data_IF_074139618741
#
_entry.id   IF_074139618741
#
_cell.length_a   1.000
_cell.length_b   1.000
_cell.length_c   1.000
_cell.angle_alpha   90.00
_cell.angle_beta   90.00
_cell.angle_gamma   90.00
#
_symmetry.space_group_name_H-M   'P 1'
#
loop_
_entity.id
_entity.type
_entity.pdbx_description
1 polymer ?
#
# COMPACT_ATOMS: atom_id res chain seq x y z
N UNK A 1 -31.30 -13.91 54.75
CA UNK A 1 -29.87 -14.42 53.49
C UNK A 1 -30.52 -14.46 52.34
N UNK A 2 -29.59 -13.33 51.62
CA UNK A 2 -29.95 -13.23 50.61
C UNK A 2 -29.70 -14.61 49.70
N UNK A 3 -30.56 -15.00 48.49
CA UNK A 3 -30.48 -16.46 48.03
C UNK A 3 -29.53 -15.62 46.43
N UNK A 4 -28.48 -16.06 46.72
CA UNK A 4 -27.65 -15.57 45.07
C UNK A 4 -26.90 -16.74 44.12
N UNK A 5 -27.82 -17.91 44.21
CA UNK A 5 -28.08 -18.93 43.13
C UNK A 5 -28.43 -17.97 41.71
N UNK A 6 -28.77 -16.88 41.83
CA UNK A 6 -28.71 -15.93 40.53
C UNK A 6 -27.29 -15.64 39.91
N UNK A 7 -26.15 -15.55 40.85
CA UNK A 7 -25.14 -14.56 40.85
C UNK A 7 -23.70 -15.34 39.67
N UNK A 8 -24.28 -16.47 39.94
CA UNK A 8 -23.19 -17.77 38.42
C UNK A 8 -23.50 -16.94 37.18
N UNK A 9 -24.76 -17.22 37.11
CA UNK A 9 -25.50 -17.09 35.68
C UNK A 9 -25.60 -15.86 35.21
N UNK A 10 -25.42 -14.71 35.98
CA UNK A 10 -25.08 -13.26 35.61
C UNK A 10 -23.49 -13.22 35.22
N UNK A 11 -22.47 -13.89 36.14
CA UNK A 11 -21.12 -13.98 36.03
C UNK A 11 -20.94 -14.81 34.65
N UNK A 12 -21.14 -15.83 34.59
CA UNK A 12 -20.92 -16.46 33.31
C UNK A 12 -21.84 -15.77 31.84
N UNK A 13 -23.16 -15.25 32.11
CA UNK A 13 -23.31 -14.40 30.73
C UNK A 13 -22.35 -13.21 30.34
N UNK A 14 -22.19 -12.85 31.51
CA UNK A 14 -21.19 -11.14 31.50
C UNK A 14 -19.41 -12.16 31.14
N UNK A 15 -19.01 -13.23 31.31
CA UNK A 15 -17.61 -13.67 30.73
C UNK A 15 -17.92 -13.91 28.88
N UNK A 16 -19.02 -14.52 28.83
CA UNK A 16 -19.66 -15.12 27.44
C UNK A 16 -19.44 -13.86 26.19
N UNK A 17 -20.50 -12.44 27.33
CA UNK A 17 -20.79 -11.58 26.56
C UNK A 17 -18.97 -10.78 26.11
N UNK A 18 -18.21 -10.90 26.87
CA UNK A 18 -17.04 -10.19 26.97
C UNK A 18 -16.27 -11.04 25.97
N UNK A 19 -16.32 -12.18 26.05
CA UNK A 19 -15.38 -13.00 25.06
C UNK A 19 -15.67 -13.06 24.10
N UNK A 20 -17.50 -13.03 23.51
CA UNK A 20 -17.89 -12.52 22.13
C UNK A 20 -18.06 -11.32 21.63
N UNK A 21 -17.53 -10.20 22.46
CA UNK A 21 -17.08 -8.93 22.59
C UNK A 21 -15.54 -8.63 21.96
N UNK A 22 -14.75 -9.39 22.65
CA UNK A 22 -13.29 -9.89 22.72
C UNK A 22 -12.77 -10.24 21.16
N UNK A 23 -13.56 -11.48 20.97
CA UNK A 23 -13.51 -12.29 19.64
C UNK A 23 -13.68 -12.48 18.66
N UNK A 24 -14.77 -11.47 18.81
CA UNK A 24 -16.15 -11.25 17.50
C UNK A 24 -15.90 -9.56 17.15
N UNK A 25 -15.48 -8.83 17.97
CA UNK A 25 -15.66 -7.45 17.75
C UNK A 25 -14.52 -7.10 16.99
N UNK A 26 -13.16 -6.91 17.23
CA UNK A 26 -12.33 -7.18 16.18
C UNK A 26 -12.40 -7.04 14.70
N UNK A 27 -13.01 -8.63 14.43
CA UNK A 27 -13.72 -8.86 13.23
C UNK A 27 -14.64 -7.94 12.23
N UNK A 28 -15.65 -7.69 13.31
CA UNK A 28 -16.75 -7.14 13.24
C UNK A 28 -16.12 -5.68 12.91
N UNK A 29 -15.15 -5.09 13.57
CA UNK A 29 -14.17 -3.54 13.50
C UNK A 29 -14.13 -3.23 12.03
N UNK A 30 -13.11 -4.74 11.30
CA UNK A 30 -12.44 -4.79 10.26
C UNK A 30 -13.32 -4.72 9.54
N UNK A 31 -14.47 -5.95 9.18
CA UNK A 31 -15.58 -5.17 8.32
C UNK A 31 -16.32 -4.52 8.37
N UNK A 32 -16.88 -3.37 9.29
CA UNK A 32 -17.11 -2.29 9.47
C UNK A 32 -16.12 -1.20 8.95
N UNK A 33 -14.95 -1.14 9.30
CA UNK A 33 -13.94 -0.33 8.44
C UNK A 33 -13.71 -0.35 7.07
N UNK A 34 -13.69 -1.59 6.89
CA UNK A 34 -13.39 -2.07 4.95
C UNK A 34 -14.58 -1.20 4.42
N UNK A 35 -15.98 -1.02 4.97
CA UNK A 35 -17.20 -0.57 4.00
C UNK A 35 -17.05 0.94 4.62
N UNK A 36 -16.32 1.50 5.45
CA UNK A 36 -16.45 3.10 5.74
C UNK A 36 -16.05 3.61 4.85
N UNK A 37 -15.55 3.25 3.45
CA UNK A 37 -15.04 4.63 2.52
C UNK A 37 -13.09 5.05 3.46
N UNK A 38 -12.94 6.36 2.78
CA UNK A 38 -11.67 7.51 3.28
C UNK A 38 -12.11 8.00 4.63
N UNK A 39 -11.01 8.12 5.43
CA UNK A 39 -11.26 8.12 6.87
C UNK A 39 -10.32 9.42 6.71
N UNK A 40 -10.82 10.70 7.49
CA UNK A 40 -10.20 11.89 7.58
C UNK A 40 -10.60 12.38 9.31
N UNK A 41 -9.54 12.65 9.69
CA UNK A 41 -9.29 13.65 11.54
C UNK A 41 -10.39 15.01 10.62
N UNK A 42 -11.17 15.51 11.89
CA UNK A 42 -11.78 16.66 11.67
C UNK A 42 -10.83 18.01 11.56
N UNK A 43 -9.92 17.53 12.61
CA UNK A 43 -9.14 18.99 12.82
C UNK A 43 -7.58 18.26 12.62
N UNK A 44 -7.33 18.14 11.02
CA UNK A 44 -5.76 17.72 10.49
C UNK A 44 -4.79 19.52 10.66
N UNK A 45 -3.97 18.52 11.66
CA UNK A 45 -2.72 19.75 11.51
C UNK A 45 -1.77 20.19 10.58
N UNK A 46 -1.91 19.58 9.25
CA UNK A 46 -1.14 19.18 8.25
C UNK A 46 -1.45 21.22 7.48
N UNK A 47 0.06 21.38 7.37
CA UNK A 47 -0.10 22.03 6.12
C UNK A 47 -0.44 21.81 5.26
N UNK A 48 -0.88 22.78 3.68
CA UNK A 48 -1.74 21.85 2.68
C UNK A 48 -0.38 20.82 1.78
N UNK A 49 0.49 21.73 1.92
CA UNK A 49 2.48 21.06 1.28
C UNK A 49 2.32 19.52 2.01
N UNK A 50 2.35 19.64 3.66
CA UNK A 50 2.31 18.33 4.00
C UNK A 50 0.94 17.40 3.43
N UNK A 51 0.10 17.65 3.76
CA UNK A 51 -1.09 16.92 3.07
C UNK A 51 -0.75 16.61 1.40
N UNK A 52 -0.47 17.64 0.84
CA UNK A 52 0.21 17.35 -0.62
C UNK A 52 1.21 15.96 -0.64
N UNK A 53 1.88 15.94 0.17
CA UNK A 53 2.71 15.06 0.28
C UNK A 53 2.60 13.70 0.90
N UNK A 54 1.28 13.65 2.04
CA UNK A 54 1.26 12.48 2.50
C UNK A 54 0.13 11.96 1.16
N UNK A 55 -0.29 12.40 0.25
CA UNK A 55 -1.39 12.33 -0.41
C UNK A 55 -1.07 11.04 -1.60
N UNK A 56 0.77 10.75 -1.58
CA UNK A 56 1.09 9.77 -2.30
C UNK A 56 0.68 8.43 -1.90
N UNK A 57 0.62 8.23 -0.60
CA UNK A 57 0.53 7.34 0.40
C UNK A 57 -1.35 7.11 0.51
N UNK A 58 -2.05 7.46 -0.61
CA UNK A 58 -3.72 7.48 0.21
C UNK A 58 -4.21 6.24 -0.53
N UNK A 59 -3.77 5.31 -1.37
CA UNK A 59 -4.00 4.29 -1.65
C UNK A 59 -4.05 2.95 -0.75
N UNK A 60 -2.51 3.12 -0.34
CA UNK A 60 -2.23 2.01 0.85
C UNK A 60 -3.00 2.80 2.05
N UNK A 61 -2.69 3.59 2.40
CA UNK A 61 -3.46 3.92 3.68
C UNK A 61 -5.07 4.09 4.03
N UNK A 62 -5.78 4.41 2.87
CA UNK A 62 -7.20 3.77 2.74
C UNK A 62 -7.15 2.25 2.29
N UNK A 63 -6.59 1.43 1.81
CA UNK A 63 -6.57 -0.11 1.17
C UNK A 63 -6.77 -0.86 3.14
N UNK A 64 -6.03 -0.18 3.95
CA UNK A 64 -5.97 -0.62 5.18
C UNK A 64 -6.39 0.36 6.25
N UNK A 65 -7.44 0.97 6.03
CA UNK A 65 -8.64 1.87 6.37
C UNK A 65 -7.79 2.95 7.79
N UNK A 66 -6.85 3.54 7.47
CA UNK A 66 -6.02 4.50 8.38
C UNK A 66 -6.78 5.78 7.26
N UNK A 67 -6.19 6.84 8.27
CA UNK A 67 -6.74 8.34 8.20
C UNK A 67 -5.72 8.62 6.69
N UNK A 68 -6.54 9.79 6.05
CA UNK A 68 -5.65 10.37 4.69
C UNK A 68 -5.06 11.89 5.15
N UNK A 69 -5.78 12.19 6.47
CA UNK A 69 -5.02 13.76 6.20
C UNK A 69 -4.29 13.97 8.06
N UNK A 70 -3.82 12.98 8.17
CA UNK A 70 -3.11 12.86 9.18
C UNK A 70 -1.35 11.93 8.93
N UNK A 71 -0.50 12.77 9.38
CA UNK A 71 0.86 12.19 9.95
C UNK A 71 0.62 10.17 10.31
N UNK A 72 -0.21 10.11 11.55
CA UNK A 72 -0.75 9.00 12.38
C UNK A 72 -1.99 8.10 11.47
N UNK A 73 -1.31 6.97 11.55
CA UNK A 73 -2.73 6.10 10.42
C UNK A 73 -3.92 5.80 11.07
N UNK A 74 -3.77 6.07 12.61
CA UNK A 74 -4.67 5.01 13.73
C UNK A 74 -5.27 3.68 12.95
N UNK A 75 -4.00 2.81 12.81
CA UNK A 75 -4.32 1.37 12.72
C UNK A 75 -3.38 0.46 13.81
N UNK A 76 -3.06 1.23 14.97
CA UNK A 76 -1.99 0.38 15.75
C UNK A 76 -2.57 -0.65 15.92
N UNK A 77 -3.61 -1.13 16.04
CA UNK A 77 -4.18 -2.61 16.19
C UNK A 77 -4.06 -3.58 14.57
N UNK A 78 -3.50 -3.06 13.63
CA UNK A 78 -2.93 -3.93 12.58
C UNK A 78 -1.37 -3.67 12.34
N UNK A 79 -0.53 -2.52 12.54
CA UNK A 79 0.41 -2.33 12.22
C UNK A 79 1.72 -3.76 13.21
N UNK A 80 0.89 -4.27 13.87
CA UNK A 80 2.06 -5.43 14.27
C UNK A 80 2.05 -6.64 13.48
N UNK A 81 0.77 -6.92 12.32
CA UNK A 81 1.33 -7.77 11.19
C UNK A 81 1.50 -7.27 10.25
N UNK A 82 0.88 -5.81 9.65
CA UNK A 82 1.77 -5.00 8.86
C UNK A 82 3.20 -5.10 8.86
N UNK A 83 3.95 -4.23 9.67
CA UNK A 83 5.38 -4.14 9.92
C UNK A 83 6.00 -5.23 10.19
N UNK A 84 5.90 -6.38 11.09
CA UNK A 84 6.14 -7.62 11.43
C UNK A 84 6.12 -8.46 10.50
N UNK A 85 4.82 -9.06 10.52
CA UNK A 85 4.74 -10.39 9.51
C UNK A 85 5.07 -9.99 8.15
N UNK A 86 4.74 -8.91 7.46
CA UNK A 86 4.52 -8.45 6.08
C UNK A 86 5.56 -8.26 5.32
N UNK A 87 6.67 -6.91 6.26
CA UNK A 87 7.25 -6.26 6.12
C UNK A 87 8.92 -6.57 6.87
N UNK A 88 8.67 -7.15 7.74
CA UNK A 88 9.56 -7.72 9.02
C UNK A 88 10.36 -6.90 9.75
N UNK A 89 9.36 -5.64 10.07
CA UNK A 89 10.05 -4.78 10.39
C UNK A 89 9.24 -4.84 12.32
N UNK A 90 10.11 -5.27 12.81
CA UNK A 90 10.48 -5.17 14.43
C UNK A 90 10.71 -3.97 15.17
N UNK A 91 11.43 -3.26 14.65
CA UNK A 91 12.29 -1.95 15.56
C UNK A 91 13.07 -1.09 14.50
N UNK A 92 13.42 -0.04 15.28
CA UNK A 92 14.11 0.88 14.55
C UNK A 92 15.31 1.03 13.58
N UNK A 93 15.92 -0.24 13.21
CA UNK A 93 16.72 -0.66 12.72
C UNK A 93 16.17 -1.45 11.51
N UNK A 94 15.50 -2.21 11.57
CA UNK A 94 14.58 -2.81 10.63
C UNK A 94 14.24 -2.15 9.91
N UNK A 95 13.42 -0.69 10.42
CA UNK A 95 12.66 0.44 9.53
C UNK A 95 13.26 1.20 8.72
N UNK A 96 14.40 1.51 9.23
CA UNK A 96 15.29 2.66 8.77
C UNK A 96 15.99 1.40 7.34
N UNK A 97 16.16 -0.01 7.91
CA UNK A 97 16.88 -0.80 6.50
C UNK A 97 15.98 -1.27 5.13
N UNK A 98 14.62 -1.47 5.46
CA UNK A 98 13.63 -1.47 4.64
C UNK A 98 13.14 -0.22 4.35
N UNK A 99 13.11 0.79 4.89
CA UNK A 99 12.91 2.23 3.99
C UNK A 99 13.91 2.78 3.33
N UNK A 100 15.17 2.93 3.33
CA UNK A 100 16.47 3.00 2.58
C UNK A 100 16.31 2.18 1.25
N UNK A 101 16.42 0.69 1.96
CA UNK A 101 16.13 -0.20 0.59
C UNK A 101 14.88 0.12 -1.04
N UNK A 102 13.82 0.40 -0.16
CA UNK A 102 12.72 0.71 -0.60
C UNK A 102 12.79 2.02 -1.39
N UNK A 103 13.94 2.90 -1.26
CA UNK A 103 14.13 4.25 -1.96
C UNK A 103 15.23 3.77 -3.29
N UNK A 104 16.22 2.64 -2.81
CA UNK A 104 17.05 2.29 -3.63
C UNK A 104 16.57 1.34 -4.66
N UNK A 105 16.03 0.36 -4.17
CA UNK A 105 15.53 -0.84 -4.76
C UNK A 105 14.47 -1.13 -5.12
N UNK A 106 13.48 -0.16 -5.45
CA UNK A 106 11.96 -0.65 -5.45
C UNK A 106 11.36 -1.15 -6.69
N UNK A 107 10.39 -1.27 -7.08
CA UNK A 107 9.89 -2.09 -8.04
C UNK A 107 10.12 -1.66 -9.60
N UNK A 108 10.32 -0.27 -9.55
CA UNK A 108 10.92 0.83 -10.60
C UNK A 108 12.76 -0.25 -10.97
N UNK A 109 13.36 -0.03 -10.16
CA UNK A 109 14.29 -1.08 -10.59
C UNK A 109 14.76 -1.87 -11.61
N UNK A 110 14.11 -2.91 -11.12
CA UNK A 110 13.61 -3.78 -12.39
C UNK A 110 12.79 -3.65 -13.39
N UNK A 111 11.57 -2.95 -13.21
CA UNK A 111 10.72 -2.91 -13.69
C UNK A 111 11.13 -2.19 -15.75
N UNK A 112 12.07 -1.96 -16.12
CA UNK A 112 12.95 -1.66 -17.45
C UNK A 112 13.07 -2.84 -17.71
N UNK A 113 13.68 -3.93 -17.41
CA UNK A 113 14.04 -5.35 -17.65
C UNK A 113 13.10 -6.18 -17.78
N UNK A 114 12.08 -5.99 -17.02
CA UNK A 114 10.55 -6.50 -17.13
C UNK A 114 10.38 -6.12 -18.03
N UNK A 115 9.67 -5.02 -18.22
CA UNK A 115 9.14 -4.62 -19.69
C UNK A 115 9.72 -5.09 -20.61
N UNK A 116 10.63 -4.95 -21.20
CA UNK A 116 11.46 -5.39 -22.17
C UNK A 116 11.18 -6.93 -22.67
N UNK A 117 11.55 -7.72 -21.55
CA UNK A 117 11.38 -8.95 -21.72
C UNK A 117 9.62 -9.35 -21.76
N UNK A 118 9.19 -8.64 -21.33
CA UNK A 118 7.32 -8.96 -21.39
C UNK A 118 6.91 -8.37 -23.05
N UNK A 119 7.76 -7.63 -23.85
CA UNK A 119 7.68 -7.70 -25.02
C UNK A 119 7.93 -8.67 -25.86
N UNK A 120 8.87 -9.78 -25.43
CA UNK A 120 8.99 -10.60 -26.58
C UNK A 120 8.26 -12.08 -26.16
N UNK A 121 8.18 -12.99 -26.97
CA UNK A 121 7.47 -14.24 -26.66
C UNK A 121 8.56 -15.18 -26.66
N UNK A 122 9.88 -15.70 -26.37
CA UNK A 122 10.85 -16.37 -26.39
C UNK A 122 11.34 -16.36 -24.70
N UNK A 123 11.22 -17.40 -24.27
CA UNK A 123 11.68 -17.16 -22.77
C UNK A 123 13.12 -16.94 -22.37
N UNK A 124 14.04 -18.12 -23.43
CA UNK A 124 15.44 -17.70 -23.54
C UNK A 124 16.15 -16.44 -23.37
N UNK A 125 15.40 -15.76 -24.51
CA UNK A 125 15.84 -14.47 -24.50
C UNK A 125 15.33 -13.12 -23.49
N UNK A 126 14.13 -13.87 -22.47
CA UNK A 126 13.59 -13.09 -21.64
C UNK A 126 14.82 -13.82 -20.37
N UNK A 127 14.94 -14.38 -20.24
CA UNK A 127 15.94 -15.06 -19.20
C UNK A 127 17.43 -14.25 -19.58
N UNK A 128 17.83 -14.25 -20.57
CA UNK A 128 18.76 -13.73 -21.02
C UNK A 128 19.29 -12.07 -20.65
N UNK A 129 17.84 -11.40 -20.99
CA UNK A 129 17.97 -9.65 -20.32
C UNK A 129 18.20 -10.42 -18.77
N UNK A 130 17.34 -11.14 -17.97
CA UNK A 130 17.69 -10.97 -16.47
C UNK A 130 19.42 -11.46 -15.68
N UNK A 131 19.70 -12.17 -16.44
CA UNK A 131 21.01 -12.67 -16.54
C UNK A 131 22.04 -11.54 -16.32
N UNK A 132 22.17 -10.74 -17.69
CA UNK A 132 22.94 -9.82 -17.93
C UNK A 132 23.30 -8.58 -16.74
N UNK A 133 21.54 -8.37 -16.28
CA UNK A 133 21.45 -7.02 -15.82
C UNK A 133 20.86 -7.09 -14.13
N UNK A 134 20.66 -8.49 -13.68
CA UNK A 134 20.48 -8.81 -12.33
C UNK A 134 21.86 -8.79 -11.36
N UNK A 135 22.42 -8.12 -10.48
CA UNK A 135 23.63 -8.29 -9.85
C UNK A 135 23.44 -9.39 -8.74
N UNK A 136 22.45 -10.09 -8.16
CA UNK A 136 22.08 -11.47 -8.01
C UNK A 136 21.11 -12.11 -7.90
N UNK A 137 21.22 -13.29 -7.09
CA UNK A 137 19.90 -14.46 -7.47
C UNK A 137 18.68 -13.92 -6.79
N UNK A 138 18.58 -13.42 -5.57
CA UNK A 138 17.56 -12.64 -5.20
C UNK A 138 17.01 -11.45 -6.31
N UNK A 139 17.84 -10.69 -7.11
CA UNK A 139 17.46 -9.49 -7.94
C UNK A 139 16.83 -10.42 -9.02
N UNK A 140 17.36 -11.38 -9.64
CA UNK A 140 16.90 -12.02 -10.81
C UNK A 140 15.55 -12.85 -10.56
N UNK A 141 15.66 -13.18 -8.99
CA UNK A 141 14.33 -14.01 -8.78
C UNK A 141 12.58 -12.77 -8.78
N UNK A 142 13.34 -11.56 -8.04
CA UNK A 142 12.35 -10.49 -7.98
C UNK A 142 12.01 -10.14 -9.43
N UNK A 143 12.85 -9.94 -10.34
CA UNK A 143 12.53 -9.85 -11.67
C UNK A 143 11.98 -10.60 -12.60
N UNK A 144 12.36 -11.85 -12.91
CA UNK A 144 11.36 -13.09 -12.74
C UNK A 144 9.60 -12.92 -12.32
N UNK A 145 9.77 -13.03 -10.95
CA UNK A 145 8.48 -12.97 -10.25
C UNK A 145 7.42 -12.08 -10.93
N UNK A 146 8.00 -10.88 -11.31
CA UNK A 146 7.14 -9.31 -11.88
C UNK A 146 6.63 -9.71 -13.18
N UNK A 147 7.94 -10.46 -14.12
CA UNK A 147 7.65 -10.75 -15.29
C UNK A 147 6.24 -11.28 -15.48
N UNK A 148 6.64 -12.48 -14.38
CA UNK A 148 5.45 -14.05 -14.47
C UNK A 148 4.24 -13.29 -14.05
N UNK A 149 3.87 -12.09 -12.91
CA UNK A 149 2.79 -11.95 -12.55
C UNK A 149 2.29 -11.25 -13.78
N UNK A 150 2.91 -9.89 -14.12
CA UNK A 150 3.18 -8.92 -15.30
C UNK A 150 1.76 -10.10 -16.33
N UNK A 151 2.51 -10.54 -17.06
CA UNK A 151 1.65 -11.81 -18.03
C UNK A 151 0.53 -12.21 -17.67
N UNK A 152 0.72 -12.60 -16.15
CA UNK A 152 -0.95 -13.04 -15.85
C UNK A 152 -1.51 -12.02 -15.70
N UNK A 153 -1.69 -11.02 -15.24
CA UNK A 153 -2.36 -9.80 -14.83
C UNK A 153 -2.46 -8.69 -16.50
N UNK A 154 -2.13 -8.68 -17.52
CA UNK A 154 -1.94 -8.20 -18.32
C UNK A 154 -3.40 -7.85 -18.87
N UNK A 155 -4.42 -9.70 -18.74
CA UNK A 155 -5.56 -9.08 -19.42
C UNK A 155 -6.56 -8.65 -18.47
N UNK A 156 -6.75 -8.88 -16.96
CA UNK A 156 -6.93 -8.29 -16.47
C UNK A 156 -6.94 -6.37 -16.25
N UNK A 157 -5.79 -5.86 -16.17
CA UNK A 157 -5.75 -4.48 -16.22
C UNK A 157 -6.10 -3.89 -17.09
N UNK A 158 -6.33 -4.67 -18.51
CA UNK A 158 -7.58 -4.59 -19.98
C UNK A 158 -8.85 -4.24 -19.07
N UNK A 159 -9.19 -5.13 -18.72
CA UNK A 159 -10.49 -6.03 -18.75
C UNK A 159 -11.09 -4.66 -17.59
N UNK A 160 -10.15 -4.27 -16.77
CA UNK A 160 -10.13 -2.92 -15.64
C UNK A 160 -10.10 -1.67 -16.02
N UNK A 161 -9.99 -1.42 -17.14
CA UNK A 161 -9.59 -0.40 -17.70
C UNK A 161 -8.79 0.59 -17.13
N UNK A 162 -7.41 0.10 -16.74
CA UNK A 162 -6.18 0.81 -15.68
C UNK A 162 -5.43 0.75 -17.38
N UNK A 163 -5.62 0.30 -18.25
CA UNK A 163 -4.37 0.59 -19.54
C UNK A 163 -5.64 -0.05 -20.64
N UNK A 164 -4.97 0.42 -21.76
CA UNK A 164 -5.85 -0.03 -23.05
C UNK A 164 -4.46 -0.77 -23.87
N UNK A 165 -3.22 -0.61 -24.12
CA UNK A 165 -2.33 -1.79 -24.73
C UNK A 165 -0.66 -1.94 -23.47
N UNK A 166 0.03 -2.72 -24.16
CA UNK A 166 1.09 -2.67 -23.59
C UNK A 166 1.77 -1.32 -23.30
N UNK A 167 2.01 -0.45 -24.08
CA UNK A 167 2.66 1.22 -24.12
C UNK A 167 2.07 1.63 -22.89
N UNK A 168 0.57 1.50 -22.53
CA UNK A 168 0.46 2.10 -21.07
C UNK A 168 1.12 1.52 -19.98
N UNK A 169 1.55 0.24 -20.06
CA UNK A 169 2.21 -0.33 -19.16
C UNK A 169 3.49 0.77 -18.49
N UNK A 170 4.47 1.06 -20.32
CA UNK A 170 5.52 1.72 -19.99
C UNK A 170 5.28 3.10 -19.01
N UNK A 171 3.97 3.43 -19.98
CA UNK A 171 3.68 5.26 -19.34
C UNK A 171 4.13 5.29 -18.16
N UNK A 172 2.61 4.37 -17.55
CA UNK A 172 2.31 4.79 -16.21
C UNK A 172 3.92 3.75 -15.55
N UNK A 173 4.53 2.81 -15.88
CA UNK A 173 5.34 2.09 -15.47
C UNK A 173 4.56 1.61 -13.29
N UNK A 174 5.83 1.85 -12.49
CA UNK A 174 5.30 1.28 -11.34
C UNK A 174 5.67 1.97 -9.94
N UNK A 175 6.47 3.55 -10.42
CA UNK A 175 6.88 4.19 -9.33
C UNK A 175 5.62 4.67 -8.07
N UNK A 176 4.78 4.64 -8.95
CA UNK A 176 3.30 4.78 -8.14
C UNK A 176 3.08 4.05 -7.09
N UNK A 177 3.21 2.42 -7.26
CA UNK A 177 3.41 1.59 -6.01
C UNK A 177 4.64 1.87 -5.23
N UNK A 178 6.02 2.34 -5.22
CA UNK A 178 7.35 2.53 -5.01
C UNK A 178 6.30 3.67 -3.96
N UNK A 179 6.80 4.53 -4.62
CA UNK A 179 6.27 6.06 -3.56
C UNK A 179 5.09 5.90 -2.96
N UNK A 180 4.07 4.92 -3.14
CA UNK A 180 3.16 4.53 -1.93
C UNK A 180 3.32 3.92 -0.86
N UNK A 181 3.88 3.36 -1.37
CA UNK A 181 4.37 1.91 -0.01
C UNK A 181 5.60 2.86 0.86
N UNK A 182 6.67 3.74 0.33
CA UNK A 182 7.48 4.53 0.90
C UNK A 182 6.85 5.46 2.10
N UNK A 183 5.62 5.64 1.62
CA UNK A 183 4.96 6.88 2.24
C UNK A 183 4.40 6.49 3.59
N UNK A 184 3.40 5.35 3.26
CA UNK A 184 3.05 4.63 3.52
C UNK A 184 3.65 3.93 5.25
N UNK A 185 4.74 3.24 4.56
CA UNK A 185 5.44 2.00 5.79
C UNK A 185 6.34 3.26 6.30
N UNK A 186 6.74 4.61 6.01
CA UNK A 186 7.37 5.42 6.98
C UNK A 186 6.11 5.87 8.33
N UNK A 187 5.20 6.24 7.76
CA UNK A 187 3.91 6.90 8.91
C UNK A 187 3.70 5.32 9.58
N UNK A 188 3.49 4.29 9.11
CA UNK A 188 3.29 2.99 10.59
C UNK A 188 4.09 3.19 11.08
N UNK A 189 5.81 2.69 10.66
CA UNK A 189 6.68 3.20 11.51
C UNK A 189 6.94 4.02 12.51
N UNK A 190 6.18 5.23 12.33
CA UNK A 190 6.19 6.60 13.34
C UNK A 190 4.94 5.99 14.09
N UNK A 191 4.01 5.60 13.74
CA UNK A 191 3.12 5.48 14.64
C UNK A 191 3.53 4.33 15.81
N UNK A 192 4.13 3.04 15.55
CA UNK A 192 5.19 2.24 16.34
C UNK A 192 6.23 2.82 17.10
N UNK A 193 6.42 4.60 16.79
CA UNK A 193 8.02 4.65 17.47
C UNK A 193 9.12 3.99 16.82
N UNK A 194 9.06 3.36 16.03
CA UNK A 194 10.31 3.07 14.94
C UNK A 194 11.48 3.98 14.47
N UNK A 195 10.49 5.23 14.03
CA UNK A 195 11.26 6.22 13.50
C UNK A 195 10.36 7.37 14.40
N UNK A 196 11.47 8.62 14.77
CA UNK A 196 10.60 9.96 14.56
C UNK A 196 10.06 10.36 13.68
N UNK A 197 9.39 11.30 13.91
CA UNK A 197 8.42 12.43 13.30
C UNK A 197 9.08 12.89 11.96
N UNK A 198 10.14 13.57 12.08
CA UNK A 198 11.01 14.04 11.30
C UNK A 198 11.47 12.97 9.93
N UNK A 199 12.31 11.96 11.10
CA UNK A 199 12.42 10.84 10.25
C UNK A 199 11.62 10.46 8.85
N UNK A 200 10.09 10.38 10.08
CA UNK A 200 8.94 9.95 8.78
C UNK A 200 8.45 10.53 7.34
N UNK A 201 9.34 11.77 7.65
CA UNK A 201 8.97 13.14 6.92
C UNK A 201 9.74 13.30 5.79
N UNK A 202 11.05 12.88 6.35
CA UNK A 202 11.88 12.73 5.78
C UNK A 202 12.05 11.85 4.61
N UNK A 203 11.18 10.66 4.95
CA UNK A 203 10.84 9.68 3.72
C UNK A 203 9.72 9.78 2.71
N UNK A 204 8.81 10.45 3.49
CA UNK A 204 7.60 10.85 2.67
C UNK A 204 8.22 11.97 1.81
N UNK A 205 8.94 12.66 2.30
CA UNK A 205 9.46 13.64 1.03
C UNK A 205 10.21 13.08 -0.49
N UNK A 206 11.05 12.37 0.29
CA UNK A 206 11.53 11.11 -1.16
C UNK A 206 10.95 10.57 -1.87
N UNK A 207 9.25 9.84 -0.91
CA UNK A 207 8.26 9.28 -1.85
C UNK A 207 7.98 10.27 -2.77
N UNK A 208 7.29 11.92 -2.21
CA UNK A 208 6.91 12.78 -2.85
C UNK A 208 7.21 13.13 -4.05
N UNK A 209 9.18 13.07 -3.82
CA UNK A 209 9.93 13.75 -5.21
C UNK A 209 9.70 12.42 -6.08
N UNK A 210 10.00 11.59 -5.51
CA UNK A 210 9.91 10.39 -6.49
C UNK A 210 8.55 10.11 -7.32
N UNK A 211 7.58 10.66 -7.14
CA UNK A 211 6.09 10.44 -7.78
C UNK A 211 6.29 11.75 -8.45
N UNK A 212 6.53 13.30 -7.85
CA UNK A 212 6.55 14.16 -8.80
C UNK A 212 7.28 14.25 -9.81
N UNK A 213 8.57 13.73 -9.68
CA UNK A 213 9.27 13.88 -10.88
C UNK A 213 8.81 13.12 -12.15
N UNK A 214 8.40 11.82 -11.70
CA UNK A 214 7.38 10.98 -12.51
C UNK A 214 6.35 11.32 -13.28
N UNK A 215 5.62 11.90 -12.64
CA UNK A 215 3.91 12.46 -13.09
C UNK A 215 3.60 13.88 -13.07
N UNK A 216 2.76 13.94 -13.95
CA UNK A 216 2.16 14.80 -14.68
C UNK A 216 -0.09 15.46 -13.67
N UNK A 217 0.02 13.95 -13.23
CA UNK A 217 -1.56 13.71 -12.78
C UNK A 217 -1.63 12.88 -11.39
N UNK A 218 -2.93 13.11 -10.79
CA UNK A 218 -3.19 11.77 -9.66
C UNK A 218 -3.86 10.98 -10.71
N UNK A 219 -3.96 10.81 -12.04
CA UNK A 219 -4.51 9.84 -12.76
C UNK A 219 -3.43 8.84 -12.84
N UNK A 220 -2.10 9.78 -13.49
CA UNK A 220 -1.11 8.79 -13.77
C UNK A 220 -0.03 8.09 -12.98
N UNK A 221 -0.26 8.67 -11.45
CA UNK A 221 0.18 8.09 -10.21
C UNK A 221 -0.70 7.03 -9.66
N UNK A 222 -2.11 6.97 -9.86
CA UNK A 222 -3.03 5.89 -9.52
C UNK A 222 -2.84 4.88 -10.55
N UNK A 223 -2.84 5.07 -11.53
CA UNK A 223 -2.44 4.28 -12.33
C UNK A 223 -1.50 3.23 -12.56
N UNK A 224 -0.39 3.82 -12.07
CA UNK A 224 1.06 3.64 -12.18
C UNK A 224 1.01 2.37 -10.70
N UNK A 225 0.29 3.09 -9.60
CA UNK A 225 0.45 2.39 -8.45
C UNK A 225 -0.61 1.26 -8.51
N UNK A 226 -1.66 0.79 -8.74
CA UNK A 226 -2.50 -0.38 -9.24
C UNK A 226 -1.76 -1.40 -9.96
N UNK A 227 -1.34 -0.30 -11.57
CA UNK A 227 -0.37 -1.53 -11.98
C UNK A 227 1.01 -2.30 -10.98
N UNK A 228 2.03 -1.40 -10.49
CA UNK A 228 2.83 -1.47 -9.49
C UNK A 228 2.40 -3.61 -8.46
N UNK A 229 1.25 -2.51 -8.04
CA UNK A 229 0.22 -3.70 -6.64
C UNK A 229 0.04 -5.08 -7.45
N UNK A 230 -0.65 -4.86 -9.01
CA UNK A 230 -0.77 -6.14 -9.47
C UNK A 230 0.36 -7.13 -10.31
N UNK A 231 1.14 -6.59 -10.60
CA UNK A 231 2.50 -7.25 -10.70
C UNK A 231 3.04 -8.06 -9.05
N UNK A 232 3.35 -6.60 -8.34
CA UNK A 232 3.45 -7.53 -7.05
C UNK A 232 2.76 -8.75 -6.56
N UNK A 233 1.68 -8.76 -6.45
CA UNK A 233 0.16 -9.78 -6.05
C UNK A 233 -0.33 -10.93 -7.11
N UNK A 234 -0.05 -10.48 -8.37
CA UNK A 234 -0.53 -11.30 -9.51
C UNK A 234 -2.32 -11.23 -9.57
N UNK A 235 -2.54 -11.98 -10.10
CA UNK A 235 -4.06 -12.24 -9.93
C UNK A 235 -4.90 -12.42 -8.38
N UNK A 236 -4.04 -12.82 -7.79
CA UNK A 236 -4.31 -13.14 -6.08
C UNK A 236 -4.78 -11.62 -5.88
N UNK A 237 -4.29 -10.47 -5.95
CA UNK A 237 -4.19 -9.13 -5.30
C UNK A 237 -5.36 -8.41 -5.46
N UNK A 238 -6.09 -9.10 -5.73
CA UNK A 238 -7.83 -8.51 -6.01
C UNK A 238 -7.78 -6.75 -7.02
N UNK A 239 -7.08 -6.74 -7.69
CA UNK A 239 -6.39 -5.92 -8.63
C UNK A 239 -7.89 -4.83 -8.81
N UNK A 240 -9.75 -5.22 -8.85
CA UNK A 240 -10.09 -5.14 -9.13
C UNK A 240 -10.89 -4.06 -8.44
N UNK A 241 -10.81 -4.29 -6.85
CA UNK A 241 -10.95 -3.71 -5.93
C UNK A 241 -9.97 -2.42 -5.70
N UNK A 242 -8.45 -2.63 -5.87
CA UNK A 242 -7.49 -1.55 -5.94
C UNK A 242 -7.56 -0.17 -7.06
N UNK A 243 -8.47 -0.80 -8.29
CA UNK A 243 -8.55 0.17 -9.07
C UNK A 243 -9.81 0.71 -8.65
N UNK A 244 -10.77 0.21 -8.11
CA UNK A 244 -12.30 0.59 -7.15
C UNK A 244 -11.71 1.76 -6.52
N UNK A 245 -10.70 1.68 -5.31
CA UNK A 245 -10.10 2.63 -4.33
C UNK A 245 -9.37 3.84 -5.46
N UNK A 246 -9.33 3.39 -6.11
CA UNK A 246 -7.79 4.52 -7.30
C UNK A 246 -9.42 5.36 -7.59
N UNK A 247 -10.29 4.80 -8.27
CA UNK A 247 -11.44 5.70 -8.87
C UNK A 247 -11.97 6.32 -7.81
N UNK A 248 -12.35 5.69 -6.58
CA UNK A 248 -12.84 6.70 -5.51
C UNK A 248 -12.10 7.88 -5.37
N UNK A 249 -10.50 7.56 -5.14
CA UNK A 249 -9.45 8.76 -4.49
C UNK A 249 -9.75 9.78 -6.00
N UNK A 250 -9.58 9.27 -7.17
CA UNK A 250 -9.87 10.47 -8.18
C UNK A 250 -11.10 11.47 -8.17
N UNK A 251 -12.27 10.63 -7.95
CA UNK A 251 -13.76 11.54 -7.97
C UNK A 251 -14.03 11.65 -6.40
N UNK A 252 -14.26 11.09 -5.71
CA UNK A 252 -14.73 11.48 -4.18
C UNK A 252 -14.16 13.05 -3.89
N UNK A 253 -14.96 14.49 -3.67
CA UNK A 253 -14.88 15.30 -3.41
C UNK A 253 -13.95 15.77 -2.24
N UNK A 254 -14.25 14.59 -1.65
CA UNK A 254 -13.74 14.70 -0.11
C UNK A 254 -12.34 14.05 -0.39
N UNK A 255 -11.92 13.40 -0.81
CA UNK A 255 -10.53 13.17 -1.08
C UNK A 255 -9.56 14.03 -1.39
N UNK A 256 -8.25 13.90 -1.05
CA UNK A 256 -6.80 14.33 -1.20
C UNK A 256 -6.76 15.13 -2.39
N UNK A 257 -7.00 13.71 -3.50
CA UNK A 257 -6.29 13.80 -5.02
C UNK A 257 -7.49 14.93 -5.59
N UNK A 258 -8.59 14.93 -5.32
CA UNK A 258 -9.39 16.48 -5.52
C UNK A 258 -9.57 17.71 -4.87
N UNK A 259 -9.00 17.65 -3.57
CA UNK A 259 -8.93 18.80 -2.91
C UNK A 259 -7.73 19.50 -3.27
N UNK A 260 -6.55 18.54 -3.79
CA UNK A 260 -5.48 19.16 -3.83
C UNK A 260 -5.37 18.74 -5.29
N UNK A 261 -4.74 20.00 -5.85
CA UNK A 261 -3.74 19.66 -7.37
C UNK A 261 -2.60 19.29 -7.39
N UNK A 262 -2.77 18.54 -8.38
CA UNK A 262 -1.49 17.69 -8.33
C UNK A 262 -0.04 18.98 -8.30
#
# INVERSE_FOLDING_TARGET
MTDMSWMPWVVGGVMVLSFLYMKVWPFVRTIIRAFRGPRFKSKSKLSVEQYKKLSIGSLYALQQGGYLNTLSLDIKDKLPTILGEWWGINNAHDARETLDDLCRKGYDYYFPFVYEAFLLNDENAQDDIFQQNMESQEDYEKAVGQLQNLKEVYEELIAYEVITSKEDIARYGVIGWDAGRINFVARACCDMKYISEMEAWNYIDKAYELAHSSFTSWHDMAMSYVIGRAIWGGTNAHNLGMKGMADDLLSNPKSPWVQIKW
#
